data_IF_748932127495
#
_entry.id   IF_748932127495
#
_cell.length_a   1.000
_cell.length_b   1.000
_cell.length_c   1.000
_cell.angle_alpha   90.00
_cell.angle_beta   90.00
_cell.angle_gamma   90.00
#
_symmetry.space_group_name_H-M   'P 1'
#
loop_
_entity.id
_entity.type
_entity.pdbx_description
1 polymer ?
#
# COMPACT_ATOMS: atom_id res chain seq x y z
N UNK A 1 13.52 -9.38 14.02
CA UNK A 1 12.28 -9.21 14.22
C UNK A 1 12.01 -9.46 12.75
N UNK A 2 10.75 -10.10 12.63
CA UNK A 2 10.10 -10.67 11.13
C UNK A 2 10.21 -9.23 10.54
N UNK A 3 11.00 -9.35 9.13
CA UNK A 3 11.20 -7.67 8.42
C UNK A 3 9.83 -7.50 7.60
N UNK A 4 9.08 -8.75 7.73
CA UNK A 4 7.74 -8.73 6.69
C UNK A 4 6.82 -9.31 7.17
N UNK A 5 5.89 -8.70 6.66
CA UNK A 5 4.30 -8.95 7.13
C UNK A 5 3.76 -9.72 5.36
N UNK A 6 2.94 -11.03 5.86
CA UNK A 6 2.11 -11.73 4.81
C UNK A 6 0.81 -11.35 4.96
N UNK A 7 -0.11 -11.40 3.41
CA UNK A 7 -1.33 -11.12 3.70
C UNK A 7 -1.90 -12.53 2.23
N UNK A 8 -2.97 -13.34 3.10
CA UNK A 8 -3.40 -14.04 2.40
C UNK A 8 -4.77 -14.45 2.27
N UNK A 9 -5.86 -14.67 1.13
CA UNK A 9 -7.26 -14.38 1.60
C UNK A 9 -7.90 -14.79 0.17
N UNK A 10 -9.07 -15.47 0.00
CA UNK A 10 -9.44 -15.39 -1.17
C UNK A 10 -9.37 -14.64 -2.65
N UNK A 11 -8.65 -13.54 -2.60
CA UNK A 11 -8.26 -12.21 -3.52
C UNK A 11 -6.63 -12.80 -3.95
N UNK A 12 -5.96 -13.28 -3.56
CA UNK A 12 -4.93 -13.53 -3.57
C UNK A 12 -3.80 -13.65 -2.18
N UNK A 13 -2.57 -13.30 -2.60
CA UNK A 13 -1.46 -13.49 -1.36
C UNK A 13 -0.55 -11.59 -1.70
N UNK A 14 -0.03 -11.52 -0.92
CA UNK A 14 1.26 -10.34 -0.82
C UNK A 14 1.82 -10.32 0.40
N UNK A 15 3.16 -10.04 0.02
CA UNK A 15 4.20 -10.04 1.21
C UNK A 15 4.64 -8.51 1.14
N UNK A 16 4.50 -7.58 2.10
CA UNK A 16 5.00 -6.52 2.61
C UNK A 16 6.70 -6.81 3.11
N UNK A 17 7.19 -6.04 2.97
CA UNK A 17 8.68 -5.69 3.21
C UNK A 17 8.75 -4.36 3.99
N UNK A 18 9.07 -4.58 5.29
CA UNK A 18 9.16 -3.30 6.67
C UNK A 18 10.73 -2.73 6.11
N UNK A 19 10.43 -1.28 5.54
CA UNK A 19 11.57 -0.48 4.87
C UNK A 19 11.76 0.56 5.83
N UNK A 20 10.99 1.18 6.55
CA UNK A 20 11.38 1.97 7.79
C UNK A 20 11.50 2.29 9.12
N UNK A 21 11.87 2.99 9.55
CA UNK A 21 11.25 3.17 11.26
C UNK A 21 9.66 3.47 11.48
N UNK A 22 9.41 2.82 12.73
CA UNK A 22 7.72 3.26 13.35
C UNK A 22 8.24 4.57 13.84
N UNK A 23 7.40 5.52 13.51
CA UNK A 23 6.83 6.79 13.32
C UNK A 23 5.08 6.92 13.33
N UNK A 24 4.94 8.55 14.07
CA UNK A 24 3.44 8.63 14.28
C UNK A 24 2.59 8.81 13.17
N UNK A 25 1.76 8.45 12.80
CA UNK A 25 1.01 8.38 11.46
C UNK A 25 0.85 10.47 10.98
N UNK A 26 0.49 10.88 11.91
CA UNK A 26 0.34 12.35 11.34
C UNK A 26 1.91 13.09 11.56
N UNK A 27 2.95 12.65 11.33
CA UNK A 27 4.46 12.94 11.24
C UNK A 27 5.30 12.54 9.16
N UNK A 28 4.18 11.43 9.02
CA UNK A 28 4.12 10.73 8.13
C UNK A 28 4.02 11.37 6.51
N UNK A 29 5.70 11.95 5.57
CA UNK A 29 4.84 12.63 4.43
C UNK A 29 5.04 11.61 3.22
N UNK A 30 4.98 12.14 2.23
CA UNK A 30 5.39 11.51 0.81
C UNK A 30 6.63 12.01 0.48
N UNK A 31 7.07 12.42 0.77
CA UNK A 31 8.46 13.12 0.55
C UNK A 31 9.76 12.13 1.32
N UNK A 32 9.34 11.47 2.24
CA UNK A 32 10.07 10.14 3.04
C UNK A 32 10.44 9.11 2.36
N UNK A 33 9.05 8.85 1.17
CA UNK A 33 8.94 7.72 0.57
C UNK A 33 9.92 7.42 -0.54
N UNK A 34 10.62 6.41 -0.66
CA UNK A 34 12.02 5.78 -1.64
C UNK A 34 10.35 5.34 -2.61
N UNK A 35 11.31 5.79 -3.77
CA UNK A 35 10.65 5.51 -5.43
C UNK A 35 10.63 4.49 -5.63
N UNK A 36 10.96 3.38 -4.77
CA UNK A 36 10.39 1.65 -4.87
C UNK A 36 9.82 1.42 -4.04
N UNK A 37 8.89 2.10 -3.16
CA UNK A 37 7.85 2.17 -2.60
C UNK A 37 6.26 2.53 -3.16
N UNK A 38 6.39 3.22 -4.25
CA UNK A 38 5.10 3.33 -5.04
C UNK A 38 4.60 2.32 -5.38
N UNK A 39 3.22 1.98 -5.23
CA UNK A 39 2.81 1.47 -6.20
C UNK A 39 1.36 2.20 -7.15
N UNK A 40 1.33 1.42 -8.39
CA UNK A 40 0.37 2.34 -9.42
C UNK A 40 -0.84 1.85 -8.18
N UNK A 41 -2.23 3.33 -9.22
CA UNK A 41 -3.44 2.77 -8.52
C UNK A 41 -4.36 1.09 -8.56
N UNK A 42 -4.06 0.50 -9.38
CA UNK A 42 -4.49 -0.72 -9.60
C UNK A 42 -3.98 -1.70 -8.49
N UNK A 43 -2.80 -1.76 -8.33
CA UNK A 43 -1.42 -2.31 -7.49
C UNK A 43 -2.39 -1.94 -6.16
N UNK A 44 -2.78 -0.45 -6.01
CA UNK A 44 -3.18 -0.45 -4.74
C UNK A 44 -4.36 -1.04 -4.54
N UNK A 45 -5.28 -0.73 -5.44
CA UNK A 45 -6.68 -1.77 -4.89
C UNK A 45 -6.78 -3.12 -4.79
N UNK A 46 -5.41 -4.01 -5.32
CA UNK A 46 -5.47 -5.53 -4.86
C UNK A 46 -4.82 -5.67 -3.57
N UNK A 47 -3.59 -4.55 -3.21
CA UNK A 47 -3.60 -4.47 -2.00
C UNK A 47 -4.98 -4.32 -1.04
N UNK A 48 -5.32 -3.31 -1.09
CA UNK A 48 -6.78 -3.24 -0.51
C UNK A 48 -7.80 -4.46 -0.54
N UNK A 49 -7.99 -5.08 -1.43
CA UNK A 49 -8.63 -6.31 -1.31
C UNK A 49 -7.85 -7.65 -0.90
N UNK A 50 -6.67 -7.99 -0.82
CA UNK A 50 -5.89 -8.70 0.24
C UNK A 50 -5.37 -8.89 0.97
N UNK A 51 -5.39 -7.53 1.75
CA UNK A 51 -5.44 -7.29 2.85
C UNK A 51 -6.46 -6.83 3.90
N UNK A 52 -8.22 -6.68 2.94
CA UNK A 52 -9.29 -6.09 3.17
C UNK A 52 -8.96 -5.00 4.14
N UNK A 53 -7.92 -4.14 4.24
CA UNK A 53 -7.69 -2.43 5.03
C UNK A 53 -7.00 -3.31 6.29
N UNK A 54 -7.13 -4.03 6.64
CA UNK A 54 -6.76 -4.87 8.06
C UNK A 54 -5.39 -4.70 8.27
N UNK A 55 -5.38 -3.22 9.26
CA UNK A 55 -4.10 -2.53 9.63
C UNK A 55 -3.40 -2.18 9.39
N UNK A 56 -3.72 -1.63 7.79
CA UNK A 56 -2.85 -1.05 6.50
C UNK A 56 -3.68 -0.11 5.97
N UNK A 57 -3.13 1.26 5.75
CA UNK A 57 -3.50 2.85 5.01
C UNK A 57 -2.30 2.75 3.71
N UNK A 58 -3.38 2.91 2.90
CA UNK A 58 -3.02 3.54 1.56
C UNK A 58 -3.31 4.79 1.27
N UNK A 59 -1.58 5.47 0.97
CA UNK A 59 -2.11 7.27 0.71
C UNK A 59 -1.47 7.61 -0.36
N UNK A 60 -1.91 8.34 -0.96
CA UNK A 60 -1.54 9.08 -2.28
C UNK A 60 -0.88 10.40 -2.56
N UNK A 61 0.24 10.49 -3.18
CA UNK A 61 0.51 11.41 -3.28
C UNK A 61 -0.27 12.90 -4.30
N UNK A 62 -0.66 14.01 -3.80
CA UNK A 62 -0.96 15.25 -3.81
C UNK A 62 0.03 15.42 -5.15
N UNK A 63 -0.14 15.60 -6.05
CA UNK A 63 0.85 16.46 -7.12
C UNK A 63 0.03 18.06 -7.21
N UNK A 64 0.40 18.68 -6.51
CA UNK A 64 -0.30 20.34 -6.51
C UNK A 64 0.31 21.03 -7.52
N UNK A 65 1.38 21.21 -8.57
CA UNK A 65 1.65 22.06 -9.66
C UNK A 65 2.22 21.54 -11.06
N UNK A 66 1.12 20.71 -12.44
CA UNK A 66 1.16 20.83 -13.19
C UNK A 66 0.85 19.69 -14.03
N UNK A 67 -0.47 19.39 -14.53
CA UNK A 67 -0.45 18.58 -15.32
C UNK A 67 -0.38 17.34 -16.27
N UNK A 68 0.12 16.48 -15.27
CA UNK A 68 -0.15 15.02 -15.28
C UNK A 68 -0.13 14.48 -13.97
N UNK A 69 -1.10 13.45 -13.80
CA UNK A 69 -0.94 12.33 -12.61
C UNK A 69 0.05 11.99 -13.12
N UNK A 70 1.33 11.32 -12.44
CA UNK A 70 2.03 9.87 -12.30
C UNK A 70 0.57 9.02 -11.62
N UNK A 71 0.83 7.76 -12.78
CA UNK A 71 0.14 6.63 -12.66
C UNK A 71 0.24 6.11 -11.25
N UNK A 72 1.88 6.07 -10.73
CA UNK A 72 2.40 5.49 -9.43
C UNK A 72 2.91 6.60 -8.26
N UNK A 73 1.69 6.57 -7.46
CA UNK A 73 1.56 7.78 -6.60
C UNK A 73 0.93 7.26 -5.15
N UNK A 74 0.48 5.68 -5.22
CA UNK A 74 0.08 5.20 -3.90
C UNK A 74 1.28 4.56 -3.21
N UNK A 75 1.50 4.66 -1.47
CA UNK A 75 2.32 3.76 -0.99
C UNK A 75 1.72 3.48 1.00
N UNK A 76 2.34 2.22 0.89
CA UNK A 76 1.24 1.54 2.11
C UNK A 76 2.10 1.64 3.00
N UNK A 77 1.70 2.29 4.52
CA UNK A 77 1.87 2.16 5.44
C UNK A 77 1.21 1.08 6.77
N UNK A 78 1.95 0.37 7.10
CA UNK A 78 1.31 -0.71 8.20
C UNK A 78 1.62 0.01 9.78
N UNK A 79 -0.24 -0.34 10.35
CA UNK A 79 -0.15 -0.15 11.79
C UNK A 79 0.27 -0.73 12.55
N UNK A 80 1.32 -0.45 13.33
CA UNK A 80 1.43 -1.05 15.11
C UNK A 80 0.52 -0.95 15.87
N UNK A 81 0.06 0.33 15.83
CA UNK A 81 -0.82 1.30 16.64
C UNK A 81 -1.72 2.29 15.52
N UNK A 82 -3.00 2.73 16.57
CA UNK A 82 -3.75 3.96 15.89
C UNK A 82 -3.28 4.72 15.29
N UNK A 83 -2.19 5.24 16.09
CA UNK A 83 -1.18 6.58 15.91
C UNK A 83 -0.19 6.30 15.24
N UNK A 84 0.62 4.79 15.07
CA UNK A 84 2.07 4.75 14.88
C UNK A 84 2.24 3.33 13.88
N UNK A 85 3.09 3.91 12.56
CA UNK A 85 2.60 3.46 11.57
C UNK A 85 4.35 3.35 10.94
N UNK A 86 4.59 2.06 10.12
CA UNK A 86 5.93 2.09 9.40
C UNK A 86 5.61 1.88 7.58
N UNK A 87 7.07 2.22 7.28
CA UNK A 87 6.65 2.43 5.48
C UNK A 87 6.41 0.73 5.13
N UNK A 88 6.29 0.24 4.19
CA UNK A 88 6.36 -0.84 4.03
C UNK A 88 6.65 -1.23 2.28
N UNK A 89 7.28 -1.89 1.45
CA UNK A 89 7.51 -1.83 0.29
C UNK A 89 6.80 -3.62 -0.29
N UNK A 90 5.97 -3.23 -0.98
CA UNK A 90 5.24 -4.50 -1.84
C UNK A 90 6.77 -5.36 -2.27
N UNK A 91 6.73 -6.50 -1.79
CA UNK A 91 7.78 -7.29 -2.20
C UNK A 91 7.45 -8.42 -3.18
N UNK A 92 5.99 -8.59 -2.91
CA UNK A 92 5.39 -9.72 -3.60
C UNK A 92 3.85 -9.31 -3.69
N UNK A 93 3.13 -9.65 -4.80
CA UNK A 93 2.28 -9.58 -5.18
C UNK A 93 1.43 -10.59 -6.10
N UNK A 94 0.37 -11.72 -5.77
CA UNK A 94 0.02 -12.60 -6.68
C UNK A 94 -1.45 -12.49 -5.98
N UNK A 95 -2.25 -12.05 -7.32
CA UNK A 95 -3.80 -11.43 -7.49
C UNK A 95 -4.54 -12.41 -7.90
N UNK A 96 -5.03 -13.22 -7.94
CA UNK A 96 -5.50 -14.75 -8.26
C UNK A 96 -7.08 -14.20 -9.05
N UNK A 97 -7.74 -13.10 -9.10
CA UNK A 97 -9.27 -12.88 -9.07
C UNK A 97 -8.95 -11.94 -10.56
N UNK A 98 -9.76 -12.62 -11.30
CA UNK A 98 -9.58 -11.64 -13.29
C UNK A 98 -10.47 -10.25 -12.83
N UNK A 99 -11.62 -10.32 -12.28
CA UNK A 99 -12.16 -9.08 -11.58
C UNK A 99 -11.63 -7.91 -10.84
N UNK A 100 -10.91 -6.51 -11.71
CA UNK A 100 -10.78 -5.81 -10.58
C UNK A 100 -12.02 -4.83 -10.17
N UNK A 101 -11.68 -4.55 -8.59
CA UNK A 101 -12.82 -3.62 -8.27
C UNK A 101 -14.24 -3.04 -9.27
N UNK A 102 -14.01 -2.60 -10.23
CA UNK A 102 -14.94 -2.32 -11.60
C UNK A 102 -15.96 -3.22 -11.97
N UNK A 103 -15.45 -5.12 -11.63
CA UNK A 103 -15.94 -5.93 -11.97
C UNK A 103 -17.19 -6.25 -11.19
N UNK A 104 -16.60 -5.83 -9.85
CA UNK A 104 -17.51 -6.88 -8.26
C UNK A 104 -18.83 -5.99 -7.81
N UNK A 105 -19.14 -5.43 -8.88
CA UNK A 105 -19.69 -4.13 -8.52
C UNK A 105 -21.23 -4.25 -9.88
N UNK A 106 -21.22 -5.72 -10.10
CA UNK A 106 -22.01 -5.90 -11.58
C UNK A 106 -22.79 -7.74 -11.28
#
# INVERSE_FOLDING_TARGET
MENTTQYNNHYGSLTLDIVGEEQLARNFTSADVPDDCFIDLNTAEEVALITENRGIQIAFRWITEKEVPDPKQGYILLHRSPSVVVLTRLSSLDYTHSTGPRDALF
#
